data_IF_408472356548
#
_entry.id   IF_408472356548
#
_cell.length_a   1.000
_cell.length_b   1.000
_cell.length_c   1.000
_cell.angle_alpha   90.00
_cell.angle_beta   90.00
_cell.angle_gamma   90.00
#
_symmetry.space_group_name_H-M   'P 1'
#
loop_
_entity.id
_entity.type
_entity.pdbx_description
1 polymer ?
#
# COMPACT_ATOMS: atom_id res chain seq x y z
N UNK A 1 -11.82 5.24 2.37
CA UNK A 1 -10.62 5.18 3.42
C UNK A 1 -9.14 5.88 2.94
N UNK A 2 -9.22 7.19 2.67
CA UNK A 2 -7.86 7.65 2.68
C UNK A 2 -6.84 7.30 3.88
N UNK A 3 -5.86 6.89 3.76
CA UNK A 3 -4.32 6.80 4.96
C UNK A 3 -3.20 6.89 4.48
N UNK A 4 -2.91 8.01 5.68
CA UNK A 4 -1.53 9.31 5.63
C UNK A 4 -0.71 8.47 5.91
N UNK A 5 0.78 7.42 5.88
CA UNK A 5 1.46 7.08 6.28
C UNK A 5 2.48 7.47 6.06
N UNK A 6 2.83 7.96 7.28
CA UNK A 6 4.67 9.09 7.57
C UNK A 6 5.82 8.15 7.12
N UNK A 7 6.86 8.54 6.44
CA UNK A 7 8.07 7.73 6.16
C UNK A 7 9.05 8.17 6.47
N UNK A 8 10.32 7.65 6.87
CA UNK A 8 10.85 8.50 7.22
C UNK A 8 12.17 7.76 6.29
N UNK A 9 13.12 8.69 5.37
CA UNK A 9 14.27 8.18 4.36
C UNK A 9 15.48 7.32 5.17
N UNK A 10 15.59 6.41 5.16
CA UNK A 10 16.91 5.87 5.84
C UNK A 10 18.25 6.02 4.73
N UNK A 11 19.54 6.27 5.03
CA UNK A 11 20.84 6.71 4.57
C UNK A 11 20.81 5.35 2.92
N UNK A 12 20.82 3.78 4.01
CA UNK A 12 21.07 3.03 3.00
C UNK A 12 19.92 2.52 1.73
N UNK A 13 18.73 3.88 1.93
CA UNK A 13 17.71 3.44 0.90
C UNK A 13 18.35 4.49 -0.46
N UNK A 14 19.14 5.27 -0.12
CA UNK A 14 19.56 5.78 -1.22
C UNK A 14 20.60 5.21 -2.15
N UNK A 15 21.13 5.90 -3.28
CA UNK A 15 21.51 5.47 -4.54
C UNK A 15 22.86 6.24 -4.75
N UNK A 16 23.81 5.79 -5.66
CA UNK A 16 24.93 6.85 -6.39
C UNK A 16 24.73 7.93 -6.27
N UNK A 17 23.35 8.32 -6.99
CA UNK A 17 22.57 9.77 -7.17
C UNK A 17 22.21 10.51 -6.27
N UNK A 18 22.31 10.18 -5.14
CA UNK A 18 22.21 10.82 -4.03
C UNK A 18 20.31 10.83 -3.68
N UNK A 19 19.64 9.97 -4.60
CA UNK A 19 18.05 9.91 -3.76
C UNK A 19 17.50 8.39 -3.90
N UNK A 20 16.60 8.11 -3.09
CA UNK A 20 16.09 7.02 -2.71
C UNK A 20 16.06 6.43 -4.04
N UNK A 21 16.44 4.70 -4.20
CA UNK A 21 16.74 4.27 -5.26
C UNK A 21 15.20 3.50 -5.64
N UNK A 22 15.02 3.53 -6.83
CA UNK A 22 13.34 3.49 -7.14
C UNK A 22 12.65 2.25 -6.54
N UNK A 23 13.47 1.09 -6.51
CA UNK A 23 12.92 0.06 -5.95
C UNK A 23 12.29 0.22 -4.63
N UNK A 24 12.73 0.84 -4.14
CA UNK A 24 12.65 1.48 -2.37
C UNK A 24 11.06 2.01 -2.36
N UNK A 25 10.10 1.97 -3.40
CA UNK A 25 8.84 2.97 -3.23
C UNK A 25 8.38 1.98 -3.17
N UNK A 26 8.49 0.69 -3.73
CA UNK A 26 7.90 -0.31 -3.19
C UNK A 26 7.47 -1.16 -1.68
N UNK A 27 9.00 -1.14 -1.39
CA UNK A 27 8.56 -1.26 -0.04
C UNK A 27 8.16 -0.06 0.93
N UNK A 28 7.99 1.50 0.50
CA UNK A 28 7.00 2.36 1.09
C UNK A 28 5.17 2.05 1.10
N UNK A 29 5.50 1.41 -0.13
CA UNK A 29 3.74 0.91 -0.63
C UNK A 29 3.88 -0.01 0.54
N UNK A 30 4.14 -0.91 0.87
CA UNK A 30 4.54 -2.33 1.69
C UNK A 30 3.79 -2.12 2.95
N UNK A 31 5.07 -0.66 3.81
CA UNK A 31 4.76 0.16 5.06
C UNK A 31 3.31 0.49 4.85
N UNK A 32 2.92 1.10 3.86
CA UNK A 32 1.72 1.86 4.05
C UNK A 32 0.47 0.65 4.39
N UNK A 33 0.24 -0.02 3.45
CA UNK A 33 -0.16 -1.03 3.16
C UNK A 33 -0.21 -2.06 4.42
N UNK A 34 0.70 -2.27 5.17
CA UNK A 34 0.58 -2.96 6.25
C UNK A 34 -0.12 -2.42 7.37
N UNK A 35 0.60 -0.72 7.39
CA UNK A 35 -0.78 0.07 8.36
C UNK A 35 -2.35 0.01 7.83
N UNK A 36 -2.35 0.47 7.01
CA UNK A 36 -4.05 0.14 6.03
C UNK A 36 -4.83 -1.06 6.91
N UNK A 37 -4.14 -2.33 6.93
CA UNK A 37 -4.66 -3.49 7.47
C UNK A 37 -5.14 -3.29 8.61
N UNK A 38 -3.98 -2.99 9.47
CA UNK A 38 -3.70 -2.52 10.74
C UNK A 38 -4.93 -2.33 11.47
N UNK A 39 -5.19 -0.95 11.03
CA UNK A 39 -6.32 0.13 10.97
C UNK A 39 -7.73 -0.41 10.75
N UNK A 40 -7.53 -1.25 9.75
CA UNK A 40 -8.83 -2.36 9.36
C UNK A 40 -9.11 -3.04 10.40
N UNK A 41 -8.31 -3.27 11.28
CA UNK A 41 -8.05 -4.42 12.12
C UNK A 41 -7.93 -5.69 12.04
N UNK A 42 -7.28 -5.86 10.80
CA UNK A 42 -6.77 -6.99 10.19
C UNK A 42 -4.90 -6.84 10.18
N UNK A 43 -4.02 -6.92 11.17
CA UNK A 43 -2.80 -6.63 10.95
C UNK A 43 -2.15 -8.06 10.32
N UNK A 44 -1.60 -8.19 9.28
CA UNK A 44 -0.80 -9.61 8.35
C UNK A 44 -0.81 -10.65 9.31
N UNK A 45 -0.22 -10.06 10.51
CA UNK A 45 -0.17 -11.86 11.71
C UNK A 45 -1.80 -12.30 12.21
N UNK A 46 -2.49 -11.63 11.85
CA UNK A 46 -4.05 -12.41 12.11
C UNK A 46 -4.27 -13.00 11.25
N UNK A 47 -4.17 -12.84 9.83
CA UNK A 47 -4.26 -13.52 8.42
C UNK A 47 -3.55 -14.53 8.35
N UNK A 48 -2.14 -14.07 8.80
CA UNK A 48 -1.20 -15.46 8.80
C UNK A 48 -1.04 -16.49 9.89
N UNK A 49 -2.32 -16.23 10.92
CA UNK A 49 -2.34 -17.09 12.04
C UNK A 49 -3.91 -17.78 11.56
N UNK A 50 -4.53 -17.48 10.85
CA UNK A 50 -5.57 -18.24 9.69
C UNK A 50 -4.88 -19.18 8.91
N UNK A 51 -3.65 -19.04 8.86
CA UNK A 51 -3.20 -19.74 7.25
C UNK A 51 -3.24 -18.72 6.11
N UNK A 52 -3.47 -18.03 6.15
CA UNK A 52 -3.57 -16.86 4.92
C UNK A 52 -2.50 -15.81 4.82
N UNK A 53 -1.90 -15.54 3.17
CA UNK A 53 -1.15 -15.39 3.26
C UNK A 53 -1.66 -14.05 1.41
N UNK A 54 -0.88 -12.75 2.10
CA UNK A 54 -1.76 -11.94 0.38
C UNK A 54 -0.08 -11.52 0.13
N UNK A 55 -0.15 -12.50 -1.39
CA UNK A 55 0.51 -12.25 -2.56
C UNK A 55 0.41 -11.29 -3.58
N UNK A 56 1.67 -10.35 -3.98
CA UNK A 56 1.50 -9.10 -4.95
C UNK A 56 1.22 -9.88 -6.20
N UNK A 57 -0.03 -9.67 -7.19
CA UNK A 57 -0.08 -9.45 -8.08
C UNK A 57 0.47 -9.08 -9.61
N UNK A 58 0.88 -7.41 -9.19
CA UNK A 58 0.68 -6.32 -9.90
C UNK A 58 1.22 -5.25 -9.10
N UNK A 59 2.34 -4.80 -9.62
CA UNK A 59 2.71 -3.94 -9.31
C UNK A 59 3.10 -2.54 -10.21
N UNK A 60 3.17 -1.13 -9.77
CA UNK A 60 3.70 -0.45 -10.54
C UNK A 60 4.46 0.83 -10.02
N UNK A 61 4.52 1.55 -10.42
CA UNK A 61 5.34 2.69 -9.86
C UNK A 61 5.50 3.83 -10.99
N UNK A 62 5.28 5.09 -10.90
CA UNK A 62 5.82 6.10 -11.33
C UNK A 62 6.39 7.28 -10.90
N UNK A 63 7.23 8.10 -11.67
CA UNK A 63 8.36 8.51 -10.97
C UNK A 63 8.56 9.74 -11.13
N UNK A 64 8.39 10.94 -10.64
CA UNK A 64 8.32 11.90 -10.69
C UNK A 64 9.31 13.45 -9.81
N UNK A 65 9.38 13.81 -8.64
CA UNK A 65 10.47 14.40 -8.07
C UNK A 65 11.12 13.88 -7.16
N UNK A 66 12.70 13.63 -7.27
CA UNK A 66 13.28 12.72 -6.28
C UNK A 66 13.07 12.93 -5.08
N UNK A 67 12.84 11.94 -4.00
CA UNK A 67 13.32 12.05 -2.61
C UNK A 67 14.85 11.04 -2.00
N UNK A 68 15.51 12.54 -1.52
CA UNK A 68 16.67 12.35 -0.66
C UNK A 68 16.52 11.96 0.42
N UNK A 69 18.01 11.17 1.09
CA UNK A 69 18.06 10.74 2.26
C UNK A 69 17.42 12.34 3.56
N UNK A 70 17.37 12.23 4.51
CA UNK A 70 16.93 13.55 5.59
C UNK A 70 15.29 13.86 5.32
N UNK A 71 15.02 13.51 4.02
CA UNK A 71 13.31 14.17 3.56
C UNK A 71 12.59 13.41 4.48
N UNK A 72 11.40 13.77 4.65
CA UNK A 72 10.34 13.27 5.19
C UNK A 72 9.16 12.93 4.54
N UNK A 73 8.52 11.80 3.79
CA UNK A 73 7.45 11.93 3.70
C UNK A 73 6.17 10.82 3.44
N UNK A 74 4.95 11.40 3.28
CA UNK A 74 3.84 10.81 3.20
C UNK A 74 3.75 10.06 2.26
N UNK A 75 2.99 8.51 2.38
CA UNK A 75 2.54 7.94 1.64
C UNK A 75 0.53 7.88 1.71
N UNK A 76 0.26 8.50 0.97
CA UNK A 76 -1.33 8.46 1.13
C UNK A 76 -1.57 7.10 0.32
N UNK A 77 -2.36 6.25 0.65
CA UNK A 77 -2.95 5.33 0.08
C UNK A 77 -4.42 4.71 0.28
N UNK A 78 -5.37 4.45 -0.91
CA UNK A 78 -6.86 4.37 -0.60
C UNK A 78 -7.10 2.41 -1.24
N UNK A 79 -7.63 1.93 -0.94
CA UNK A 79 -8.16 0.96 -1.93
C UNK A 79 -9.09 1.25 -3.14
N UNK A 80 -9.04 1.10 -3.92
CA UNK A 80 -9.86 1.65 -5.37
C UNK A 80 -10.54 0.57 -6.17
N UNK A 81 -10.08 -0.53 -5.92
CA UNK A 81 -11.27 -1.59 -6.39
C UNK A 81 -11.31 -2.75 -6.04
N UNK A 82 -12.32 -3.43 -5.92
CA UNK A 82 -12.62 -4.41 -4.64
C UNK A 82 -13.25 -6.37 -5.49
N UNK A 83 -12.59 -7.44 -5.27
CA UNK A 83 -13.41 -8.30 -5.98
C UNK A 83 -13.30 -9.26 -5.25
N UNK A 84 -14.17 -9.85 -5.06
CA UNK A 84 -14.02 -11.36 -4.02
C UNK A 84 -12.96 -12.13 -4.15
N UNK A 85 -11.82 -12.04 -5.01
CA UNK A 85 -10.05 -12.79 -5.16
C UNK A 85 -9.65 -11.88 -5.29
N UNK A 86 -9.63 -10.40 -4.99
CA UNK A 86 -8.82 -9.84 -5.49
C UNK A 86 -9.19 -8.01 -4.66
N UNK A 87 -7.89 -7.59 -4.28
CA UNK A 87 -8.33 -6.07 -4.28
C UNK A 87 -6.93 -5.37 -4.79
N UNK A 88 -7.11 -4.06 -4.89
CA UNK A 88 -6.48 -2.97 -5.38
C UNK A 88 -6.50 -2.02 -4.35
N UNK A 89 -5.25 -1.59 -4.24
CA UNK A 89 -4.49 0.09 -3.73
C UNK A 89 -3.89 0.77 -4.79
N UNK A 90 -4.35 1.95 -4.55
CA UNK A 90 -3.61 3.28 -5.44
C UNK A 90 -2.34 3.77 -3.85
N UNK A 91 -1.82 4.64 -4.51
CA UNK A 91 -0.31 5.28 -3.74
C UNK A 91 -0.02 6.15 -4.45
N UNK A 92 -0.26 7.81 -3.09
CA UNK A 92 0.71 8.90 -3.80
C UNK A 92 1.64 9.09 -2.57
N UNK A 93 2.60 9.77 -3.50
CA UNK A 93 3.95 9.76 -2.14
C UNK A 93 3.97 10.95 -2.49
N UNK A 94 3.75 12.09 -1.08
CA UNK A 94 3.76 13.38 -1.16
C UNK A 94 5.09 13.88 -0.35
N UNK A 95 5.59 14.72 -0.38
CA UNK A 95 6.18 15.89 0.66
C UNK A 95 5.46 16.00 1.93
N UNK A 96 6.32 15.32 2.91
CA UNK A 96 5.88 15.30 4.85
C UNK A 96 5.59 16.50 5.29
N UNK A 97 6.24 17.70 3.95
CA UNK A 97 5.66 18.92 5.06
C UNK A 97 4.51 19.63 4.68
N UNK A 98 4.23 19.26 3.49
CA UNK A 98 2.85 19.23 2.79
C UNK A 98 1.60 19.40 3.47
N UNK A 99 0.84 20.50 3.46
CA UNK A 99 -0.48 20.52 4.44
C UNK A 99 -1.96 20.18 3.69
N UNK A 100 -1.67 20.16 2.66
CA UNK A 100 -3.10 20.34 1.44
C UNK A 100 -2.78 18.98 0.23
N UNK A 101 -2.60 18.00 0.99
CA UNK A 101 -2.28 16.94 -0.05
C UNK A 101 -3.31 16.59 -1.52
N UNK A 102 -4.43 17.25 -1.14
CA UNK A 102 -5.64 17.06 -2.26
C UNK A 102 -5.22 18.10 -3.55
N UNK A 103 -4.51 19.43 -2.92
CA UNK A 103 -3.92 20.06 -4.12
C UNK A 103 -2.46 19.89 -4.50
N UNK A 104 -1.62 18.89 -3.06
CA UNK A 104 -0.34 18.86 -3.96
C UNK A 104 -0.12 18.00 -4.64
N UNK A 105 1.14 18.70 -5.20
CA UNK A 105 1.91 17.50 -6.62
C UNK A 105 2.63 16.40 -5.69
N UNK A 106 2.33 15.16 -6.23
CA UNK A 106 3.14 13.77 -5.54
C UNK A 106 4.40 13.81 -6.29
N UNK A 107 5.06 12.84 -5.68
CA UNK A 107 6.29 13.15 -6.14
C UNK A 107 6.69 11.80 -7.04
N UNK A 108 5.77 10.69 -6.43
CA UNK A 108 5.33 9.64 -7.06
C UNK A 108 3.96 9.05 -6.69
N UNK A 109 3.74 8.09 -7.95
CA UNK A 109 2.35 7.30 -7.84
C UNK A 109 2.77 6.36 -8.05
N UNK A 110 1.76 5.28 -7.15
CA UNK A 110 1.50 3.78 -8.06
C UNK A 110 0.22 3.03 -7.90
N UNK A 111 0.44 1.62 -8.19
CA UNK A 111 -0.64 1.12 -7.86
C UNK A 111 -0.22 -0.23 -7.71
N UNK A 112 -1.33 -1.36 -6.84
CA UNK A 112 -0.79 -2.43 -6.55
C UNK A 112 -1.97 -3.53 -6.42
N UNK A 113 -2.22 -4.61 -7.13
CA UNK A 113 -2.89 -5.47 -6.85
C UNK A 113 -2.61 -6.99 -5.59
N UNK A 114 -3.69 -7.19 -5.15
CA UNK A 114 -3.26 -8.68 -4.34
C UNK A 114 -4.32 -9.72 -4.16
N UNK A 115 -4.20 -10.74 -4.08
CA UNK A 115 -4.96 -11.70 -3.11
C UNK A 115 -4.44 -12.16 -2.04
N UNK A 116 -5.89 -13.32 -1.83
CA UNK A 116 -5.33 -14.52 -0.62
C UNK A 116 -5.03 -15.60 -0.81
N UNK A 117 -4.31 -16.08 -0.38
CA UNK A 117 -4.22 -17.28 -0.85
C UNK A 117 -3.48 -18.61 0.19
N UNK A 118 -4.18 -19.95 0.17
CA UNK A 118 -3.63 -20.01 1.93
C UNK A 118 -1.65 -20.65 1.74
N UNK A 119 -1.83 -20.87 3.20
CA UNK A 119 -0.31 -20.99 3.01
C UNK A 119 0.01 -22.27 3.02
N UNK A 120 -0.60 -23.60 3.05
CA UNK A 120 -0.25 -24.70 2.65
C UNK A 120 0.03 -25.48 1.69
N UNK A 121 -1.03 -24.84 0.35
CA UNK A 121 -1.17 -25.58 -0.96
C UNK A 121 -0.88 -24.17 -1.74
N UNK A 122 -1.02 -22.97 -1.02
CA UNK A 122 -0.68 -21.51 -2.41
C UNK A 122 -2.13 -21.53 -3.43
N UNK A 123 -2.86 -22.16 -2.85
CA UNK A 123 -4.35 -21.54 -3.61
C UNK A 123 -5.00 -21.11 -3.07
N UNK A 124 -5.48 -19.79 -4.49
CA UNK A 124 -6.48 -18.57 -4.30
C UNK A 124 -7.62 -19.48 -3.85
N UNK A 125 -8.00 -18.00 -2.86
CA UNK A 125 -8.87 -18.46 -1.84
C UNK A 125 -10.24 -16.89 -2.34
N UNK A 126 -11.01 -17.22 -2.06
CA UNK A 126 -12.32 -16.03 -2.06
C UNK A 126 -12.19 -14.92 -0.51
N UNK A 127 -11.73 -13.96 -0.32
CA UNK A 127 -11.58 -13.11 0.41
C UNK A 127 -12.76 -12.96 1.27
N UNK A 128 -14.66 -12.89 0.22
CA UNK A 128 -15.72 -13.02 0.94
C UNK A 128 -16.22 -13.67 1.64
N UNK A 129 -15.49 -15.41 1.15
CA UNK A 129 -15.74 -16.40 1.88
C UNK A 129 -14.55 -16.85 3.12
N UNK A 130 -13.25 -16.48 2.68
CA UNK A 130 -11.96 -16.38 3.92
C UNK A 130 -12.44 -15.79 4.79
N UNK A 131 -12.67 -14.73 4.84
CA UNK A 131 -12.11 -13.70 5.83
C UNK A 131 -13.56 -12.59 5.88
N UNK A 132 -14.71 -12.99 5.87
CA UNK A 132 -15.73 -12.00 5.02
C UNK A 132 -15.55 -10.46 6.21
N UNK A 133 -15.16 -10.45 6.70
CA UNK A 133 -14.86 -9.55 7.59
C UNK A 133 -14.26 -8.34 7.16
N UNK A 134 -12.91 -9.15 6.45
CA UNK A 134 -12.38 -8.22 6.04
C UNK A 134 -12.60 -7.39 4.30
N UNK A 135 -13.20 -8.96 3.96
CA UNK A 135 -14.05 -8.43 2.60
C UNK A 135 -15.05 -7.17 2.98
N UNK A 136 -15.81 -7.03 3.96
CA UNK A 136 -16.48 -6.22 4.57
C UNK A 136 -16.07 -4.79 4.76
N UNK A 137 -15.20 -4.95 5.67
CA UNK A 137 -14.05 -3.29 6.02
C UNK A 137 -13.30 -2.80 5.00
N UNK A 138 -13.17 -3.44 3.40
CA UNK A 138 -12.31 -3.07 2.18
C UNK A 138 -13.79 -2.33 1.42
N UNK A 139 -14.87 -2.69 1.43
CA UNK A 139 -16.01 -2.73 0.59
C UNK A 139 -16.26 -1.38 1.25
N UNK A 140 -16.66 -1.26 2.58
CA UNK A 140 -16.67 -0.02 3.44
C UNK A 140 -15.88 1.25 3.50
N UNK A 141 -14.77 1.05 2.89
CA UNK A 141 -13.10 1.90 2.80
C UNK A 141 -12.92 2.19 1.00
N UNK A 142 -13.18 1.63 0.20
CA UNK A 142 -13.50 1.87 -1.18
C UNK A 142 -13.55 3.35 -1.11
N UNK A 143 -12.75 3.77 -2.35
CA UNK A 143 -12.55 4.97 -2.89
C UNK A 143 -12.26 4.79 -4.15
N UNK A 144 -13.12 4.40 -5.71
CA UNK A 144 -12.81 4.33 -6.67
C UNK A 144 -12.38 5.31 -7.30
N UNK A 145 -12.85 6.35 -6.84
CA UNK A 145 -12.59 7.77 -7.57
C UNK A 145 -11.06 8.30 -7.41
N UNK A 146 -10.38 7.94 -6.62
CA UNK A 146 -8.90 7.72 -5.85
C UNK A 146 -7.33 7.27 -7.23
N UNK A 147 -7.09 8.16 -7.64
CA UNK A 147 -6.46 8.58 -9.06
C UNK A 147 -4.83 8.50 -8.79
#
# INVERSE_FOLDING_TARGET
MRLNVPISVRYGETDMMGVVYHANYILYFEDAREKYLAKLGFPYADLEARGLISPVLHVECDYGESVRYGDKVVVQLAVTALKPTKVQFRYKVFDGEEIDLDEAKPFATGMSEHCLIRRDDFKPVSMKKAVPELYERYKAALEPDYQ
#
